data_IF_130843820017
#
_entry.id   IF_130843820017
#
_cell.length_a   1.000
_cell.length_b   1.000
_cell.length_c   1.000
_cell.angle_alpha   90.00
_cell.angle_beta   90.00
_cell.angle_gamma   90.00
#
_symmetry.space_group_name_H-M   'P 1'
#
loop_
_entity.id
_entity.type
_entity.pdbx_description
1 polymer ?
#
# COMPACT_ATOMS: atom_id res chain seq x y z
N UNK A 1 -10.61 2.12 4.12
CA UNK A 1 -9.39 1.67 4.56
C UNK A 1 -8.94 2.75 5.29
N UNK A 2 -8.21 3.15 6.56
CA UNK A 2 -7.79 3.89 6.67
C UNK A 2 -6.11 4.37 6.70
N UNK A 3 -5.71 5.37 6.37
CA UNK A 3 -4.24 5.49 6.35
C UNK A 3 -3.32 5.02 7.22
N UNK A 4 -4.21 5.40 8.81
CA UNK A 4 -3.29 4.92 9.57
C UNK A 4 -2.96 3.67 10.04
N UNK A 5 -4.29 3.00 9.51
CA UNK A 5 -3.83 1.28 9.55
C UNK A 5 -3.39 0.87 8.56
N UNK A 6 -3.18 1.45 7.13
CA UNK A 6 -2.08 0.99 6.51
C UNK A 6 -0.23 1.33 7.05
N UNK A 7 -0.14 3.03 8.00
CA UNK A 7 1.38 2.78 8.34
C UNK A 7 1.54 1.74 9.25
N UNK A 8 0.71 1.23 9.80
CA UNK A 8 0.60 -0.19 10.66
C UNK A 8 1.22 -1.06 10.22
N UNK A 9 1.13 -1.33 8.74
CA UNK A 9 1.60 -2.53 8.02
C UNK A 9 2.36 -2.15 7.44
N UNK A 10 3.36 -1.23 6.90
CA UNK A 10 4.83 -0.86 6.10
C UNK A 10 5.68 -1.42 6.86
N UNK A 11 6.40 -2.05 5.77
CA UNK A 11 7.72 -2.97 5.93
C UNK A 11 7.35 -4.78 6.18
N UNK A 12 5.60 -5.03 6.37
CA UNK A 12 5.33 -6.19 6.68
C UNK A 12 4.54 -6.48 4.86
N UNK A 13 4.68 -7.43 4.76
CA UNK A 13 4.03 -8.61 3.24
C UNK A 13 2.98 -8.64 3.71
N UNK A 14 2.34 -7.74 2.89
CA UNK A 14 0.59 -7.99 2.63
C UNK A 14 0.28 -8.30 1.41
N UNK A 15 -1.32 -8.48 1.18
CA UNK A 15 -1.88 -8.65 -0.09
C UNK A 15 -2.73 -7.51 0.39
N UNK A 16 -2.61 -6.79 -1.18
CA UNK A 16 -3.49 -5.81 -1.24
C UNK A 16 -4.71 -5.63 -2.31
N UNK A 17 -5.99 -5.74 -2.15
CA UNK A 17 -6.77 -5.62 -3.06
C UNK A 17 -7.58 -4.33 -3.12
N UNK A 18 -7.43 -3.99 -4.47
CA UNK A 18 -8.64 -2.49 -4.90
C UNK A 18 -9.64 -2.96 -5.85
N UNK A 19 -10.20 -1.52 -5.23
CA UNK A 19 -11.17 -1.44 -5.65
C UNK A 19 -11.91 -1.66 -7.00
N UNK A 20 -12.75 -2.71 -7.88
CA UNK A 20 -12.95 -2.46 -8.56
C UNK A 20 -12.06 -3.59 -9.23
N UNK A 21 -11.72 -4.34 -8.51
CA UNK A 21 -10.65 -5.42 -9.13
C UNK A 21 -10.82 -6.86 -8.24
N UNK A 22 -10.49 -8.17 -8.69
CA UNK A 22 -10.55 -8.93 -8.11
C UNK A 22 -9.37 -9.37 -7.44
N UNK A 23 -7.95 -9.19 -8.37
CA UNK A 23 -6.74 -9.42 -8.43
C UNK A 23 -6.25 -8.59 -7.15
N UNK A 24 -5.42 -8.73 -6.70
CA UNK A 24 -4.56 -8.42 -5.60
C UNK A 24 -3.04 -7.93 -6.25
N UNK A 25 -2.53 -7.38 -5.21
CA UNK A 25 -0.89 -7.58 -5.49
C UNK A 25 -0.48 -7.98 -3.97
N UNK A 26 1.10 -8.44 -4.25
CA UNK A 26 1.80 -9.06 -2.88
C UNK A 26 3.06 -8.57 -2.55
N UNK A 27 3.20 -8.16 -1.37
CA UNK A 27 4.62 -7.52 -1.59
C UNK A 27 4.63 -6.94 0.00
N UNK A 28 6.05 -6.64 0.13
CA UNK A 28 6.35 -5.76 1.17
C UNK A 28 6.06 -4.11 0.95
N UNK A 29 4.72 -3.26 2.13
CA UNK A 29 4.46 -2.45 1.89
C UNK A 29 5.35 -0.75 1.91
N UNK A 30 5.27 -0.18 1.08
CA UNK A 30 6.21 0.87 1.62
C UNK A 30 5.20 2.38 1.79
N UNK A 31 5.82 3.43 2.06
CA UNK A 31 4.72 4.73 2.05
C UNK A 31 5.62 5.58 1.24
N UNK A 32 5.46 6.06 0.39
CA UNK A 32 5.97 7.17 -0.59
C UNK A 32 6.16 8.37 0.03
N UNK A 33 6.05 8.60 0.95
CA UNK A 33 5.77 9.76 1.27
C UNK A 33 7.43 10.75 1.18
N UNK A 34 8.67 10.00 1.34
CA UNK A 34 9.78 10.89 0.91
C UNK A 34 10.13 10.91 -0.58
N UNK A 35 9.48 9.81 -1.48
CA UNK A 35 9.51 9.88 -2.67
C UNK A 35 8.84 11.18 -3.06
N UNK A 36 7.79 11.40 -2.44
CA UNK A 36 6.49 12.51 -2.87
C UNK A 36 6.97 13.66 -2.76
N UNK A 37 7.99 13.88 -1.67
CA UNK A 37 8.48 14.80 -1.26
C UNK A 37 9.68 15.45 -2.33
N UNK A 38 10.57 14.76 -2.88
CA UNK A 38 11.25 14.49 -3.53
C UNK A 38 11.24 14.86 -5.07
N UNK A 39 10.26 14.23 -5.04
CA UNK A 39 9.46 14.36 -6.58
C UNK A 39 8.16 15.61 -6.79
N UNK A 40 8.47 16.44 -5.78
CA UNK A 40 7.28 17.17 -6.14
C UNK A 40 5.82 17.12 -6.17
N UNK A 41 5.57 15.79 -5.77
CA UNK A 41 3.88 15.45 -5.45
C UNK A 41 3.32 16.08 -4.90
N UNK A 42 2.29 16.35 -5.35
CA UNK A 42 1.06 16.93 -4.22
C UNK A 42 0.60 16.07 -3.45
N UNK A 43 0.06 14.89 -3.92
CA UNK A 43 -0.96 13.93 -2.89
C UNK A 43 0.66 13.19 -2.18
N UNK A 44 0.84 13.18 -1.01
CA UNK A 44 2.03 12.33 -0.24
C UNK A 44 1.45 11.26 -0.03
N UNK A 45 0.42 10.77 -0.44
CA UNK A 45 -0.32 9.61 0.75
C UNK A 45 -0.19 8.65 -0.30
N UNK A 46 0.69 8.28 -0.52
CA UNK A 46 0.69 7.14 -1.60
C UNK A 46 2.02 5.80 -0.69
N UNK A 47 1.32 4.92 -0.67
CA UNK A 47 1.94 3.44 -0.64
C UNK A 47 2.44 2.92 -2.13
N UNK A 48 2.77 1.98 -1.50
CA UNK A 48 3.49 1.07 -3.05
C UNK A 48 3.87 -0.34 -2.41
N UNK A 49 3.90 -0.87 -3.20
CA UNK A 49 4.69 -2.11 -2.96
C UNK A 49 5.25 -2.62 -4.79
N UNK A 50 6.24 -3.20 -4.60
CA UNK A 50 7.08 -3.51 -5.79
C UNK A 50 7.06 -1.71 -6.50
N UNK A 51 6.92 -2.26 -7.71
CA UNK A 51 6.25 -0.97 -8.94
C UNK A 51 5.19 -0.43 -8.32
N UNK A 52 4.19 -0.85 -7.59
CA UNK A 52 2.87 -0.60 -8.09
C UNK A 52 2.85 0.72 -6.88
N UNK A 53 2.02 1.93 -6.89
CA UNK A 53 2.17 3.06 -6.31
C UNK A 53 0.76 3.29 -6.27
N UNK A 54 -0.06 3.45 -5.30
CA UNK A 54 -1.13 3.21 -4.86
C UNK A 54 -1.64 4.28 -3.98
N UNK A 55 -3.06 4.84 -3.71
CA UNK A 55 -3.28 5.50 -2.83
C UNK A 55 -4.37 4.67 -2.01
N UNK A 56 -4.64 4.96 -0.77
CA UNK A 56 -5.53 4.30 0.29
C UNK A 56 -7.02 4.72 -0.18
N UNK A 57 -6.75 5.63 -0.54
CA UNK A 57 -8.73 5.49 -1.41
C UNK A 57 -8.93 4.63 -1.91
N UNK A 58 -7.85 3.66 -3.21
CA UNK A 58 -7.75 2.60 -3.80
C UNK A 58 -8.41 1.32 -3.19
N UNK A 59 -8.13 1.62 -1.69
CA UNK A 59 -7.58 0.09 -1.13
C UNK A 59 -9.25 -0.60 -0.78
N UNK A 60 -9.51 -1.58 -1.44
CA UNK A 60 -10.70 -2.86 -0.81
C UNK A 60 -10.60 -3.34 0.49
N UNK A 61 -9.19 -4.11 0.32
CA UNK A 61 -9.11 -4.47 1.71
C UNK A 61 -7.63 -5.48 1.38
N UNK A 62 -7.18 -5.46 2.83
CA UNK A 62 -6.23 -5.90 2.97
C UNK A 62 -5.61 -7.15 4.04
N UNK A 63 -5.08 -7.95 3.18
CA UNK A 63 -4.38 -9.17 4.06
C UNK A 63 -3.07 -9.06 4.41
N UNK A 64 -2.99 -9.73 5.97
CA UNK A 64 -1.43 -9.73 6.10
C UNK A 64 -0.65 -10.99 5.59
N UNK A 65 0.09 -11.30 4.70
CA UNK A 65 0.50 -12.28 4.04
C UNK A 65 1.76 -13.07 5.02
N UNK A 66 1.14 -13.04 5.72
CA UNK A 66 2.20 -14.11 6.96
C UNK A 66 1.98 -15.26 6.65
N UNK A 67 2.33 -15.78 5.98
CA UNK A 67 1.73 -17.09 5.83
C UNK A 67 2.34 -18.11 6.34
N UNK A 68 1.96 -18.57 7.64
CA UNK A 68 2.36 -19.61 8.30
C UNK A 68 2.67 -20.82 7.90
N UNK A 69 3.29 -21.25 7.73
CA UNK A 69 3.38 -22.75 7.09
C UNK A 69 3.43 -23.50 8.03
#
# INVERSE_FOLDING_TARGET
MKKSELMKLVGKKIFVYFKGEERGIYGTLGYADEFSAKHDYRKPNLFYIGDTCFRVSYVRKVREGDIKQ
#
